data_IF_056996999965
#
_entry.id   IF_056996999965
#
_cell.length_a   1.000
_cell.length_b   1.000
_cell.length_c   1.000
_cell.angle_alpha   90.00
_cell.angle_beta   90.00
_cell.angle_gamma   90.00
#
_symmetry.space_group_name_H-M   'P 1'
#
loop_
_entity.id
_entity.type
_entity.pdbx_description
1 polymer ?
#
# COMPACT_ATOMS: atom_id res chain seq x y z
N UNK A 1 25.18 -7.48 -9.55
CA UNK A 1 26.38 -7.94 -8.40
C UNK A 1 25.16 -8.17 -7.11
N UNK A 2 25.32 -9.04 -6.43
CA UNK A 2 24.91 -10.07 -5.48
C UNK A 2 24.82 -9.25 -4.11
N UNK A 3 24.03 -9.04 -3.14
CA UNK A 3 23.74 -8.28 -1.99
C UNK A 3 24.35 -8.81 -0.79
N UNK A 4 25.22 -9.52 -0.76
CA UNK A 4 25.54 -10.97 0.11
C UNK A 4 25.98 -10.12 1.67
N UNK A 5 26.87 -9.37 1.37
CA UNK A 5 27.34 -8.39 2.43
C UNK A 5 26.05 -7.51 3.40
N UNK A 6 25.40 -7.07 2.15
CA UNK A 6 24.56 -5.95 2.70
C UNK A 6 23.57 -7.14 4.12
N UNK A 7 22.84 -8.47 3.24
CA UNK A 7 22.20 -9.08 3.55
C UNK A 7 22.46 -9.68 4.69
N UNK A 8 23.25 -10.14 4.53
CA UNK A 8 24.56 -10.92 5.59
C UNK A 8 24.45 -9.86 7.28
N UNK A 9 24.02 -8.63 6.88
CA UNK A 9 24.46 -7.34 8.01
C UNK A 9 22.92 -7.22 8.64
N UNK A 10 21.73 -7.52 8.13
CA UNK A 10 20.43 -7.18 8.42
C UNK A 10 20.17 -8.48 9.64
N UNK A 11 19.57 -7.84 10.51
CA UNK A 11 18.87 -8.46 11.68
C UNK A 11 17.75 -9.41 11.20
N UNK A 12 17.51 -10.39 12.05
CA UNK A 12 15.69 -11.53 11.11
C UNK A 12 14.75 -10.23 12.07
N UNK A 13 13.54 -9.68 11.03
CA UNK A 13 12.65 -9.30 11.46
C UNK A 13 11.19 -9.82 11.98
N UNK A 14 10.69 -10.36 12.66
CA UNK A 14 9.48 -10.86 13.14
C UNK A 14 8.52 -9.77 13.52
N UNK A 15 7.19 -10.09 13.15
CA UNK A 15 6.27 -9.39 13.76
C UNK A 15 6.17 -9.09 14.77
N UNK A 16 5.98 -7.54 14.99
CA UNK A 16 5.72 -7.03 16.49
C UNK A 16 7.29 -6.94 16.90
N UNK A 17 8.59 -6.91 16.09
CA UNK A 17 9.72 -6.25 16.30
C UNK A 17 9.68 -4.82 16.78
N UNK A 18 10.92 -4.48 17.57
CA UNK A 18 11.75 -3.21 17.10
C UNK A 18 12.58 -3.33 16.07
N UNK A 19 12.50 -2.97 15.43
CA UNK A 19 13.86 -2.31 14.59
C UNK A 19 15.23 -2.10 15.42
N UNK A 20 15.94 -2.45 14.89
CA UNK A 20 17.04 -2.05 15.87
C UNK A 20 18.02 -0.85 15.02
N UNK A 21 17.98 -0.82 13.89
CA UNK A 21 18.18 0.60 13.28
C UNK A 21 16.77 1.54 12.86
N UNK A 22 17.01 2.60 12.82
CA UNK A 22 15.78 3.45 12.66
C UNK A 22 15.88 3.19 11.18
N UNK A 23 14.53 4.36 10.33
CA UNK A 23 14.23 4.23 9.47
C UNK A 23 15.47 5.19 8.39
N UNK A 24 15.72 6.10 8.97
CA UNK A 24 16.84 6.78 8.27
C UNK A 24 18.78 6.24 8.29
N UNK A 25 18.61 5.69 9.75
CA UNK A 25 20.04 4.57 9.04
C UNK A 25 19.68 3.70 8.31
N UNK A 26 18.65 2.33 8.29
CA UNK A 26 18.15 1.63 7.00
C UNK A 26 18.55 2.76 5.53
N UNK A 27 17.91 3.73 5.19
CA UNK A 27 18.08 4.35 3.98
C UNK A 27 19.41 4.76 3.83
N UNK A 28 19.93 5.13 4.83
CA UNK A 28 21.38 5.45 4.46
C UNK A 28 22.19 4.30 4.04
N UNK A 29 22.08 3.28 4.88
CA UNK A 29 23.07 2.16 4.73
C UNK A 29 22.64 1.24 2.89
N UNK A 30 21.32 1.75 2.77
CA UNK A 30 20.76 1.15 1.10
C UNK A 30 21.60 2.16 0.58
N UNK A 31 21.38 3.22 0.64
CA UNK A 31 22.09 4.50 -0.39
C UNK A 31 23.54 4.16 -0.47
N UNK A 32 24.04 3.72 0.16
CA UNK A 32 25.81 3.88 0.16
C UNK A 32 25.75 2.40 -0.43
N UNK A 33 25.17 1.03 -0.50
CA UNK A 33 25.53 -0.45 -1.36
C UNK A 33 24.30 -0.75 -2.16
N UNK A 34 23.51 0.33 -2.64
CA UNK A 34 22.77 -0.26 -3.39
C UNK A 34 23.20 0.53 -4.90
N UNK A 35 23.13 0.08 -6.09
CA UNK A 35 23.38 0.19 -7.50
C UNK A 35 22.40 1.71 -7.57
N UNK A 36 22.65 2.71 -8.86
CA UNK A 36 22.04 3.43 -8.87
C UNK A 36 19.91 3.02 -9.72
N UNK A 37 20.19 2.26 -10.66
CA UNK A 37 19.02 1.15 -10.63
C UNK A 37 17.88 0.90 -9.33
N UNK A 38 19.03 0.08 -8.44
CA UNK A 38 18.22 -0.27 -7.39
C UNK A 38 17.56 0.82 -6.39
N UNK A 39 18.60 2.11 -6.30
CA UNK A 39 17.97 3.01 -5.57
C UNK A 39 16.76 3.51 -6.04
N UNK A 40 16.66 3.30 -7.26
CA UNK A 40 15.40 3.90 -8.34
C UNK A 40 13.97 3.37 -8.22
N UNK A 41 14.16 1.77 -7.74
CA UNK A 41 12.98 0.66 -7.14
C UNK A 41 12.67 1.35 -5.64
N UNK A 42 13.79 1.38 -4.56
CA UNK A 42 13.32 2.28 -3.74
C UNK A 42 12.94 3.09 -3.43
N UNK A 43 13.12 4.35 -4.13
CA UNK A 43 12.53 5.53 -4.56
C UNK A 43 11.24 5.37 -4.43
N UNK A 44 10.97 4.18 -5.29
CA UNK A 44 9.33 4.63 -6.10
C UNK A 44 8.42 3.75 -5.08
N UNK A 45 9.28 2.42 -4.30
CA UNK A 45 8.67 1.72 -3.25
C UNK A 45 7.99 2.62 -2.00
N UNK A 46 9.01 4.11 -1.99
CA UNK A 46 8.59 4.97 -0.86
C UNK A 46 8.22 5.80 -0.74
N UNK A 47 7.40 6.21 -2.30
CA UNK A 47 6.96 6.90 -3.26
C UNK A 47 5.46 6.87 -2.19
N UNK A 48 4.50 8.36 -2.12
CA UNK A 48 3.38 8.68 -1.37
C UNK A 48 2.40 8.96 -2.75
N UNK A 49 1.38 9.03 -2.53
CA UNK A 49 0.16 9.35 -3.65
C UNK A 49 0.34 10.81 -3.16
N UNK A 50 0.65 11.65 -2.30
CA UNK A 50 1.03 13.22 -2.24
C UNK A 50 2.54 13.50 -2.61
N UNK A 51 3.24 12.66 -2.45
CA UNK A 51 3.99 12.74 -3.57
C UNK A 51 4.92 13.52 -4.61
N UNK A 52 5.68 14.80 -4.23
CA UNK A 52 5.84 15.80 -5.58
C UNK A 52 5.73 15.18 -7.20
N UNK A 53 6.17 13.97 -7.41
CA UNK A 53 5.96 13.59 -9.00
C UNK A 53 4.84 13.08 -9.00
N UNK A 54 3.71 12.75 -8.27
CA UNK A 54 2.65 12.77 -8.30
C UNK A 54 2.41 13.82 -8.67
N UNK A 55 2.16 14.74 -7.38
CA UNK A 55 1.45 16.09 -7.47
C UNK A 55 1.61 16.88 -9.22
N UNK A 56 2.66 16.69 -9.34
CA UNK A 56 3.35 17.51 -10.96
C UNK A 56 2.54 16.73 -12.08
N UNK A 57 2.68 15.48 -11.98
CA UNK A 57 1.24 14.68 -12.91
C UNK A 57 0.05 15.42 -12.86
N UNK A 58 -0.82 15.84 -11.79
CA UNK A 58 -1.67 16.03 -11.40
C UNK A 58 -1.84 17.56 -12.47
N UNK A 59 -0.73 18.35 -12.86
CA UNK A 59 -1.18 19.54 -13.21
C UNK A 59 -0.77 19.59 -14.84
N UNK A 60 -0.53 17.84 -15.80
CA UNK A 60 -0.60 17.81 -17.10
C UNK A 60 -2.47 18.10 -17.09
N UNK A 61 -2.47 18.76 -18.14
CA UNK A 61 -3.87 18.75 -18.92
C UNK A 61 -4.38 17.42 -19.46
N UNK A 62 -3.55 16.39 -20.15
CA UNK A 62 -3.94 15.05 -20.10
C UNK A 62 -4.46 14.71 -19.21
N UNK A 63 -3.85 14.33 -18.01
CA UNK A 63 -4.04 13.64 -17.29
C UNK A 63 -5.61 14.02 -16.22
N UNK A 64 -5.30 16.09 -16.34
CA UNK A 64 -6.99 16.09 -15.75
C UNK A 64 -8.15 15.66 -16.23
N UNK A 65 -7.62 15.76 -17.99
CA UNK A 65 -8.91 15.35 -18.74
C UNK A 65 -9.04 13.33 -17.97
N UNK A 66 -8.62 12.94 -18.84
CA UNK A 66 -8.41 11.37 -18.14
C UNK A 66 -9.38 11.20 -16.37
N UNK A 67 -8.49 12.08 -15.39
CA UNK A 67 -9.43 12.55 -14.40
C UNK A 67 -11.16 12.83 -14.73
N UNK A 68 -11.21 13.75 -15.13
CA UNK A 68 -12.47 13.77 -15.91
C UNK A 68 -14.26 12.96 -16.23
N UNK A 69 -12.84 11.91 -16.75
CA UNK A 69 -13.84 10.59 -17.30
C UNK A 69 -14.05 9.83 -15.71
N UNK A 70 -12.99 9.62 -15.03
CA UNK A 70 -13.13 8.71 -14.02
C UNK A 70 -13.93 9.47 -12.74
N UNK A 71 -14.97 9.49 -12.03
CA UNK A 71 -15.91 9.72 -11.06
C UNK A 71 -15.07 9.45 -9.44
N UNK A 72 -13.43 9.05 -10.00
CA UNK A 72 -13.06 9.42 -8.20
C UNK A 72 -12.69 10.32 -7.70
N UNK A 73 -12.43 10.27 -6.33
CA UNK A 73 -11.76 11.76 -5.66
C UNK A 73 -10.16 11.85 -5.85
N UNK A 74 -10.15 13.33 -5.62
CA UNK A 74 -8.47 13.50 -6.17
C UNK A 74 -7.53 12.78 -5.25
N UNK A 75 -7.92 12.50 -4.11
CA UNK A 75 -7.08 11.46 -3.53
C UNK A 75 -6.94 9.88 -3.69
N UNK A 76 -7.71 9.52 -4.46
CA UNK A 76 -8.38 8.34 -4.73
C UNK A 76 -7.58 8.18 -6.84
N UNK A 77 -7.46 9.34 -7.23
CA UNK A 77 -6.85 9.67 -8.70
C UNK A 77 -5.65 10.01 -8.60
N UNK A 78 -5.06 10.22 -7.52
CA UNK A 78 -3.60 10.31 -7.30
C UNK A 78 -3.03 8.73 -6.49
N UNK A 79 -3.74 8.28 -6.25
CA UNK A 79 -3.63 6.95 -5.75
C UNK A 79 -3.54 5.99 -6.76
N UNK A 80 -4.29 6.60 -8.15
CA UNK A 80 -3.82 5.71 -9.05
C UNK A 80 -3.15 5.68 -9.84
N UNK A 81 -2.81 6.73 -10.06
CA UNK A 81 -1.51 7.47 -10.63
C UNK A 81 -0.40 6.58 -9.82
N UNK A 82 0.08 6.90 -8.86
CA UNK A 82 0.60 5.82 -7.97
C UNK A 82 1.19 4.46 -8.31
N UNK A 83 -0.27 3.90 -8.40
CA UNK A 83 -0.27 2.34 -8.87
C UNK A 83 -0.15 2.15 -10.22
N UNK A 84 -0.45 2.94 -11.28
CA UNK A 84 -0.05 2.96 -12.10
C UNK A 84 1.99 3.29 -12.83
N UNK A 85 2.82 4.18 -12.11
CA UNK A 85 4.25 3.73 -11.80
C UNK A 85 4.48 2.88 -11.18
N UNK A 86 4.01 2.23 -10.69
CA UNK A 86 4.35 0.75 -10.02
C UNK A 86 4.38 -0.34 -10.91
N UNK A 87 3.41 -0.37 -11.68
CA UNK A 87 2.95 -1.32 -12.31
C UNK A 87 3.51 -1.20 -14.13
N UNK A 88 3.68 -0.09 -13.90
CA UNK A 88 4.86 0.05 -14.83
C UNK A 88 6.51 -0.11 -14.96
N UNK A 89 6.62 -0.78 -13.65
CA UNK A 89 8.37 -1.04 -13.21
C UNK A 89 8.67 -2.69 -13.96
N UNK A 90 9.74 -2.38 -14.45
CA UNK A 90 10.09 -3.19 -15.15
C UNK A 90 10.61 -4.54 -14.14
N UNK A 91 11.06 -4.25 -12.73
CA UNK A 91 11.18 -5.49 -11.50
C UNK A 91 10.26 -5.61 -11.24
N UNK A 92 9.61 -7.41 -11.50
CA UNK A 92 8.83 -8.24 -11.23
C UNK A 92 8.31 -7.95 -9.73
N UNK A 93 9.18 -7.95 -9.15
CA UNK A 93 8.93 -7.56 -7.79
C UNK A 93 8.40 -6.30 -7.14
N UNK A 94 8.56 -5.35 -7.70
CA UNK A 94 8.29 -3.81 -7.21
C UNK A 94 6.58 -3.79 -8.09
N UNK A 95 6.24 -4.59 -9.38
CA UNK A 95 5.14 -4.45 -10.21
C UNK A 95 4.37 -5.09 -9.10
N UNK A 96 4.84 -6.66 -8.74
CA UNK A 96 3.78 -7.46 -8.23
C UNK A 96 3.30 -6.67 -6.77
N UNK A 97 4.44 -6.00 -6.15
CA UNK A 97 3.93 -5.46 -5.09
C UNK A 97 2.71 -4.35 -4.88
N UNK A 98 2.88 -3.50 -6.05
CA UNK A 98 2.13 -2.44 -6.66
C UNK A 98 0.63 -3.16 -6.81
N UNK A 99 0.39 -4.13 -7.58
CA UNK A 99 -0.45 -4.75 -8.06
C UNK A 99 -1.07 -5.74 -7.06
N UNK A 100 -0.68 -5.99 -5.76
CA UNK A 100 -1.19 -6.74 -4.44
C UNK A 100 -1.76 -5.75 -3.71
N UNK A 101 -1.19 -4.62 -3.81
CA UNK A 101 -1.80 -3.58 -2.61
C UNK A 101 -2.97 -2.77 -3.44
N UNK A 102 -2.81 -2.29 -4.59
CA UNK A 102 -3.97 -1.86 -5.26
C UNK A 102 -4.89 -3.36 -5.54
N UNK A 103 -4.86 -4.94 -5.40
CA UNK A 103 -6.21 -5.31 -5.56
C UNK A 103 -6.57 -5.80 -3.76
N UNK A 104 -5.87 -5.21 -3.00
CA UNK A 104 -6.16 -5.51 -1.70
C UNK A 104 -7.09 -4.55 -1.01
N UNK A 105 -6.54 -2.96 -1.40
CA UNK A 105 -7.08 -1.75 -1.19
C UNK A 105 -8.52 -1.95 -2.02
N UNK A 106 -8.29 -2.25 -3.02
CA UNK A 106 -9.60 -2.42 -4.09
C UNK A 106 -11.05 -3.41 -3.35
N UNK A 107 -9.97 -4.26 -3.04
CA UNK A 107 -11.75 -5.56 -1.86
C UNK A 107 -11.66 -4.89 -0.92
N UNK A 108 -10.94 -4.39 0.06
CA UNK A 108 -11.51 -3.23 1.20
C UNK A 108 -12.06 -2.05 0.58
N UNK A 109 -12.07 -1.73 -0.14
CA UNK A 109 -13.10 0.15 -0.65
C UNK A 109 -14.68 -0.52 -1.17
N UNK A 110 -14.19 -1.86 -1.95
CA UNK A 110 -15.65 -2.19 -2.77
C UNK A 110 -16.52 -2.57 -1.49
N UNK A 111 -15.53 -3.51 -0.42
CA UNK A 111 -16.39 -3.82 0.80
C UNK A 111 -17.04 -3.01 1.53
N UNK A 112 -16.05 -1.88 1.98
CA UNK A 112 -17.13 -1.12 2.83
C UNK A 112 -17.84 0.13 2.02
N UNK A 113 -17.85 0.01 0.45
CA UNK A 113 -18.78 0.92 -0.52
C UNK A 113 -20.28 -0.11 -0.49
N UNK A 114 -20.34 -1.03 -0.64
CA UNK A 114 -21.19 -2.09 -0.98
C UNK A 114 -21.94 -1.67 0.53
N UNK A 115 -21.35 -2.25 1.75
CA UNK A 115 -21.98 -2.37 2.71
C UNK A 115 -22.63 -0.70 3.57
N UNK A 116 -22.14 0.31 3.00
CA UNK A 116 -22.82 1.70 3.04
C UNK A 116 -23.91 2.17 2.54
N UNK A 117 -23.35 1.45 1.09
CA UNK A 117 -24.74 1.68 -0.08
C UNK A 117 -24.16 2.80 -1.28
N UNK A 118 -22.81 2.60 -0.99
CA UNK A 118 -22.02 3.80 -2.02
C UNK A 118 -21.79 3.04 -3.31
N UNK A 119 -21.42 4.03 -4.26
CA UNK A 119 -21.12 3.34 -5.42
C UNK A 119 -19.94 2.64 -5.31
N UNK A 120 -19.66 1.67 -6.04
CA UNK A 120 -18.12 1.06 -5.46
C UNK A 120 -17.35 1.56 -7.03
N UNK A 121 -18.26 2.37 -8.55
CA UNK A 121 -17.26 2.62 -9.10
C UNK A 121 -16.49 3.55 -8.87
N UNK A 122 -17.02 4.73 -8.00
CA UNK A 122 -16.52 5.65 -7.10
C UNK A 122 -14.94 6.08 -6.70
N UNK A 123 -14.63 4.13 -5.65
CA UNK A 123 -13.25 3.98 -4.64
C UNK A 123 -12.86 2.87 -5.45
N UNK A 124 -12.94 2.41 -6.47
CA UNK A 124 -11.91 1.52 -7.13
C UNK A 124 -11.35 2.04 -8.02
N UNK A 125 -9.51 2.06 -7.49
CA UNK A 125 -8.71 2.43 -8.65
C UNK A 125 -8.36 1.61 -9.60
N UNK A 126 -7.62 1.61 -10.96
CA UNK A 126 -6.69 0.82 -11.59
C UNK A 126 -8.07 0.47 -12.41
N UNK A 127 -7.63 -0.81 -13.67
CA UNK A 127 -8.30 -0.90 -14.57
C UNK A 127 -7.89 -2.65 -14.70
N UNK A 128 -7.03 -3.25 -13.82
CA UNK A 128 -7.18 -4.69 -13.98
C UNK A 128 -8.20 -5.73 -13.96
N UNK A 129 -8.15 -6.86 -13.85
CA UNK A 129 -9.09 -7.50 -14.01
C UNK A 129 -9.91 -7.57 -12.71
N UNK A 130 -9.29 -7.47 -11.49
CA UNK A 130 -9.29 -7.36 -10.78
C UNK A 130 -10.21 -6.01 -9.89
N UNK A 131 -10.18 -5.29 -11.00
CA UNK A 131 -10.98 -3.94 -10.36
C UNK A 131 -12.07 -4.02 -11.67
N UNK A 132 -11.80 -4.57 -12.50
CA UNK A 132 -12.83 -4.17 -13.70
C UNK A 132 -14.65 -5.47 -12.70
N UNK A 133 -13.71 -6.61 -12.66
CA UNK A 133 -14.55 -7.50 -11.64
C UNK A 133 -15.57 -6.71 -10.14
N UNK A 134 -15.16 -6.34 -9.38
CA UNK A 134 -14.60 -5.29 -8.75
C UNK A 134 -16.44 -4.38 -9.11
N UNK A 135 -16.35 -4.00 -9.99
CA UNK A 135 -16.91 -2.78 -10.42
C UNK A 135 -18.56 -2.98 -11.05
N UNK A 136 -18.34 -4.53 -11.60
CA UNK A 136 -19.91 -5.05 -11.67
C UNK A 136 -20.43 -5.24 -10.83
N UNK A 137 -20.21 -5.45 -9.29
CA UNK A 137 -20.57 -5.59 -7.83
C UNK A 137 -20.88 -6.89 -7.40
N UNK A 138 -21.95 -6.74 -6.80
CA UNK A 138 -22.70 -8.17 -5.93
C UNK A 138 -21.94 -8.90 -4.69
N UNK A 139 -22.07 -10.05 -4.32
CA UNK A 139 -21.73 -10.11 -2.97
C UNK A 139 -20.14 -10.95 -2.79
N UNK A 140 -19.20 -9.98 -2.75
CA UNK A 140 -17.76 -10.62 -2.72
C UNK A 140 -17.52 -11.78 -2.45
N UNK A 141 -17.66 -11.96 -1.18
CA UNK A 141 -17.74 -13.53 -0.76
C UNK A 141 -18.21 -14.81 -1.33
N UNK A 142 -18.72 -14.58 -2.46
CA UNK A 142 -19.55 -15.43 -3.22
C UNK A 142 -19.02 -15.63 -4.65
N UNK A 143 -18.36 -14.47 -5.10
CA UNK A 143 -17.88 -14.04 -6.27
C UNK A 143 -16.10 -15.24 -6.55
N UNK A 144 -16.69 -16.74 -6.87
CA UNK A 144 -15.57 -17.62 -7.28
C UNK A 144 -14.71 -16.97 -8.60
N UNK A 145 -14.49 -16.12 -9.12
CA UNK A 145 -14.03 -15.20 -10.48
C UNK A 145 -13.16 -14.46 -9.78
N UNK A 146 -13.61 -13.42 -8.44
CA UNK A 146 -12.85 -12.76 -7.99
C UNK A 146 -11.77 -13.57 -7.43
N UNK A 147 -12.11 -14.79 -6.22
CA UNK A 147 -11.84 -15.14 -5.21
C UNK A 147 -10.76 -16.07 -6.37
N UNK A 148 -10.64 -16.32 -7.37
CA UNK A 148 -9.46 -17.13 -8.13
C UNK A 148 -8.04 -15.93 -8.54
N UNK A 149 -8.87 -14.52 -8.58
CA UNK A 149 -7.74 -13.52 -8.86
C UNK A 149 -7.03 -12.97 -7.85
N UNK A 150 -8.13 -12.81 -6.82
CA UNK A 150 -7.73 -12.72 -5.32
C UNK A 150 -7.17 -13.88 -4.19
N UNK A 151 -6.32 -14.56 -4.29
CA UNK A 151 -6.10 -15.39 -3.29
C UNK A 151 -6.55 -15.06 -1.64
N UNK A 152 -6.37 -14.05 -0.92
CA UNK A 152 -6.21 -13.93 0.20
C UNK A 152 -7.93 -13.27 0.28
N UNK A 153 -8.68 -12.85 -1.01
CA UNK A 153 -10.38 -12.64 -1.07
C UNK A 153 -11.04 -12.55 0.20
N UNK A 154 -10.88 -13.76 1.15
CA UNK A 154 -11.89 -14.07 2.36
C UNK A 154 -11.42 -13.47 3.37
N UNK A 155 -10.28 -13.45 3.87
CA UNK A 155 -9.51 -12.61 4.46
C UNK A 155 -9.37 -11.00 4.61
N UNK A 156 -9.57 -10.50 3.32
CA UNK A 156 -9.30 -9.24 2.69
C UNK A 156 -11.08 -8.77 3.31
N UNK A 157 -11.84 -9.69 3.11
CA UNK A 157 -13.54 -8.87 3.33
C UNK A 157 -13.79 -8.97 4.97
N UNK A 158 -12.85 -9.89 5.40
CA UNK A 158 -13.29 -9.82 7.02
C UNK A 158 -12.51 -8.93 7.43
N UNK A 159 -11.32 -8.58 6.82
CA UNK A 159 -10.90 -7.77 7.66
C UNK A 159 -11.47 -6.03 7.41
N UNK A 160 -12.33 -5.56 6.24
CA UNK A 160 -13.09 -4.51 6.34
C UNK A 160 -14.19 -4.47 6.92
N UNK A 161 -14.67 -6.33 7.83
CA UNK A 161 -15.64 -5.72 9.00
C UNK A 161 -14.94 -5.48 10.40
N UNK A 162 -13.76 -5.18 10.58
CA UNK A 162 -13.15 -4.82 11.71
C UNK A 162 -13.02 -3.29 11.81
N UNK A 163 -13.96 -3.03 12.89
CA UNK A 163 -14.73 -2.16 13.59
C UNK A 163 -13.28 -0.61 14.06
N UNK A 164 -12.48 -1.06 14.93
CA UNK A 164 -11.10 -0.52 14.85
C UNK A 164 -10.37 -0.60 14.20
N UNK A 165 -10.06 0.91 13.71
CA UNK A 165 -9.02 1.25 12.51
C UNK A 165 -7.75 0.83 12.54
N UNK A 166 -7.25 0.85 13.96
CA UNK A 166 -5.62 0.44 14.15
C UNK A 166 -5.59 -1.38 14.04
N UNK A 167 -6.54 -2.14 15.05
CA UNK A 167 -6.55 -3.37 14.78
C UNK A 167 -7.12 -3.92 13.24
N UNK A 168 -7.76 -3.13 12.07
CA UNK A 168 -7.57 -3.06 10.85
C UNK A 168 -6.59 -2.97 9.83
N UNK A 169 -5.70 -2.15 10.81
CA UNK A 169 -4.32 -1.56 9.56
C UNK A 169 -3.20 -2.57 9.91
N UNK A 170 -3.16 -3.11 11.38
CA UNK A 170 -2.49 -4.55 11.97
C UNK A 170 -3.25 -5.72 11.05
N UNK A 171 -4.12 -5.86 10.30
CA UNK A 171 -4.15 -7.00 9.97
C UNK A 171 -3.84 -6.49 8.64
N UNK A 172 -4.20 -5.38 7.95
CA UNK A 172 -3.97 -5.31 6.02
C UNK A 172 -2.28 -5.65 6.27
N UNK A 173 -1.27 -4.80 7.21
CA UNK A 173 -0.14 -5.23 7.58
C UNK A 173 0.40 -6.76 7.12
N UNK A 174 -0.32 -7.47 8.37
CA UNK A 174 -0.21 -9.13 8.27
C UNK A 174 -0.49 -9.50 7.22
N UNK A 175 -1.00 -9.27 6.79
CA UNK A 175 -1.41 -9.86 4.75
C UNK A 175 -0.04 -9.36 3.58
N UNK A 176 0.31 -7.97 4.01
CA UNK A 176 1.45 -7.80 3.56
C UNK A 176 2.89 -8.41 3.87
N UNK A 177 3.13 -8.63 5.21
CA UNK A 177 4.13 -9.37 5.59
C UNK A 177 4.24 -11.19 5.13
N UNK A 178 3.00 -11.52 5.08
CA UNK A 178 2.93 -12.46 4.24
C UNK A 178 3.22 -12.72 3.14
N UNK A 179 2.32 -11.89 2.82
CA UNK A 179 3.20 -11.98 0.74
C UNK A 179 4.48 -11.23 0.85
N UNK A 180 5.29 -10.53 1.64
CA UNK A 180 6.66 -10.69 1.35
C UNK A 180 7.46 -11.54 1.48
N UNK A 181 7.09 -12.27 2.69
CA UNK A 181 7.78 -13.70 2.93
C UNK A 181 7.55 -14.74 1.70
N UNK A 182 6.25 -14.97 1.53
CA UNK A 182 6.57 -16.15 0.45
C UNK A 182 7.13 -15.68 -0.59
N UNK A 183 6.94 -14.12 -1.24
CA UNK A 183 7.54 -14.15 -2.53
C UNK A 183 9.11 -13.63 -2.18
N UNK A 184 9.36 -13.80 -1.03
CA UNK A 184 11.40 -13.76 -0.82
C UNK A 184 11.34 -15.15 -0.57
N UNK A 185 10.58 -15.93 -0.04
CA UNK A 185 11.16 -17.70 0.26
C UNK A 185 12.31 -17.82 0.08
N UNK A 186 12.56 -17.78 -1.50
CA UNK A 186 13.60 -18.33 -2.33
C UNK A 186 14.77 -17.34 -2.89
N UNK A 187 14.05 -15.75 -2.54
CA UNK A 187 15.62 -14.94 -2.74
C UNK A 187 16.81 -14.30 -1.77
N UNK A 188 17.67 -14.99 -1.55
CA UNK A 188 18.56 -14.63 -0.84
C UNK A 188 19.70 -13.92 -1.15
N UNK A 189 19.99 -13.41 -1.61
CA UNK A 189 20.92 -12.58 -2.09
C UNK A 189 20.94 -11.31 -3.07
N UNK A 190 19.50 -11.16 -3.66
CA UNK A 190 19.46 -10.22 -4.81
C UNK A 190 18.61 -8.81 -4.58
N UNK A 191 17.94 -7.93 -5.23
CA UNK A 191 17.66 -6.57 -4.81
C UNK A 191 16.14 -7.07 -4.26
N UNK A 192 15.33 -8.09 -4.58
CA UNK A 192 14.15 -8.39 -4.25
C UNK A 192 14.17 -8.76 -2.72
N UNK A 193 15.25 -9.53 -1.93
CA UNK A 193 15.04 -9.72 -0.51
C UNK A 193 15.44 -8.45 -0.03
N UNK A 194 16.61 -7.62 -0.56
CA UNK A 194 17.01 -5.97 0.37
C UNK A 194 15.14 -5.11 -0.04
N UNK A 195 15.11 -5.27 -0.77
CA UNK A 195 13.48 -4.23 -1.12
C UNK A 195 12.53 -4.75 -0.06
N UNK A 196 12.37 -5.94 0.07
CA UNK A 196 11.32 -7.22 0.94
C UNK A 196 11.61 -6.93 2.24
N UNK A 197 13.37 -6.61 2.62
CA UNK A 197 13.35 -6.29 3.94
C UNK A 197 13.19 -4.68 4.48
N UNK A 198 13.29 -4.00 3.38
CA UNK A 198 13.05 -2.50 3.62
C UNK A 198 11.56 -2.67 3.47
N UNK A 199 10.98 -3.09 3.23
CA UNK A 199 9.26 -3.07 3.29
C UNK A 199 8.79 -3.73 4.50
N UNK A 200 9.27 -4.72 5.04
CA UNK A 200 9.05 -5.04 6.83
C UNK A 200 9.35 -4.20 7.71
N UNK A 201 10.80 -3.71 7.66
CA UNK A 201 11.37 -2.39 8.54
C UNK A 201 10.30 -1.48 8.10
N UNK A 202 9.66 -1.07 6.80
CA UNK A 202 8.97 0.09 6.95
C UNK A 202 7.59 -0.23 8.03
N UNK A 203 6.71 -1.34 7.70
CA UNK A 203 5.90 -2.03 8.63
C UNK A 203 5.99 -1.81 10.22
N UNK A 204 7.36 -2.16 10.35
CA UNK A 204 7.61 -2.14 11.90
C UNK A 204 7.86 -0.70 12.45
N UNK A 205 8.47 0.16 11.44
CA UNK A 205 8.93 1.46 11.79
C UNK A 205 7.72 2.35 12.35
N UNK A 206 6.42 2.23 11.81
CA UNK A 206 5.21 2.52 11.42
C UNK A 206 4.47 2.33 12.49
N UNK A 207 4.45 0.95 13.11
CA UNK A 207 3.80 0.52 14.27
C UNK A 207 4.80 0.82 16.15
N UNK A 208 6.40 0.95 15.53
CA UNK A 208 7.04 2.12 16.85
C UNK A 208 6.28 3.16 16.93
N UNK A 209 6.44 3.78 15.67
CA UNK A 209 5.98 5.55 15.54
C UNK A 209 4.49 5.80 16.20
N UNK A 210 3.32 4.85 16.16
CA UNK A 210 2.31 5.08 16.37
C UNK A 210 2.20 4.34 17.51
N UNK A 211 2.39 5.28 19.09
CA UNK A 211 2.39 5.00 20.31
C UNK A 211 1.15 4.84 20.29
N UNK A 212 0.47 4.27 21.68
CA UNK A 212 -0.76 4.77 21.83
C UNK A 212 -1.14 5.60 21.86
N UNK A 213 -0.50 6.60 22.83
CA UNK A 213 0.02 8.64 23.07
C UNK A 213 -0.01 9.13 22.13
N UNK A 214 0.67 8.98 20.92
CA UNK A 214 0.69 9.36 20.14
C UNK A 214 -0.37 9.49 18.90
N UNK A 215 -1.09 7.97 18.39
CA UNK A 215 -2.25 7.79 18.15
C UNK A 215 -3.56 8.53 18.26
N UNK A 216 -3.66 8.51 19.72
CA UNK A 216 -4.64 8.92 20.26
C UNK A 216 -4.42 10.63 20.14
N UNK A 217 -3.28 11.14 20.15
CA UNK A 217 -3.09 12.30 19.91
C UNK A 217 -3.68 12.25 18.48
N UNK A 218 -3.38 12.12 17.71
CA UNK A 218 -3.26 12.03 15.88
C UNK A 218 -4.76 11.97 15.99
N UNK A 219 -5.60 11.30 16.58
CA UNK A 219 -7.00 10.57 16.53
C UNK A 219 -7.77 12.26 16.69
N UNK A 220 -7.83 12.80 18.19
CA UNK A 220 -8.27 14.16 18.27
C UNK A 220 -7.84 15.29 17.80
N UNK A 221 -6.59 15.47 16.89
CA UNK A 221 -6.00 16.50 16.26
C UNK A 221 -7.22 16.38 15.10
N UNK A 222 -7.36 15.10 14.54
CA UNK A 222 -7.95 14.44 13.24
C UNK A 222 -9.76 15.06 13.57
N UNK A 223 -9.95 14.44 14.15
CA UNK A 223 -11.33 14.68 14.86
C UNK A 223 -12.00 16.24 15.03
N UNK A 224 -10.95 16.73 15.70
CA UNK A 224 -11.04 18.47 15.43
C UNK A 224 -11.23 19.12 14.58
N UNK A 225 -9.92 18.76 13.31
CA UNK A 225 -10.14 19.69 12.20
C UNK A 225 -11.42 19.05 11.60
N UNK A 226 -11.80 17.48 11.38
CA UNK A 226 -13.04 17.42 10.62
C UNK A 226 -13.76 18.13 11.32
N UNK A 227 -14.16 18.11 12.48
CA UNK A 227 -15.49 19.17 13.29
C UNK A 227 -14.89 20.29 13.30
N UNK A 228 -14.12 21.23 12.54
CA UNK A 228 -14.33 22.23 12.52
C UNK A 228 -14.34 22.59 10.62
N UNK A 229 -14.35 21.63 9.83
CA UNK A 229 -14.61 21.52 8.65
C UNK A 229 -16.45 21.49 8.25
N UNK A 230 -16.81 21.20 9.30
CA UNK A 230 -18.52 20.74 9.19
C UNK A 230 -19.23 22.63 10.20
N UNK A 231 -18.74 22.95 9.61
CA UNK A 231 -19.75 24.50 9.79
C UNK A 231 -20.97 23.94 9.27
N UNK A 232 -22.01 23.18 10.31
CA UNK A 232 -23.63 23.77 9.51
C UNK A 232 -23.68 24.93 9.76
N UNK A 233 -24.04 25.54 8.32
CA UNK A 233 -25.20 26.27 8.31
C UNK A 233 -26.43 26.21 8.52
#
# INVERSE_FOLDING_TARGET
>A
MGYEYLIAGFEELAQGDRPAMSEQQLLELLNEHLSESDKALLMLLRRKNDDETIMQLMEDDAVLDRKAELSLSDEDFRTQLLYEQGLHCKNKFVREWFAYNMDVNNVLAATVAIKHGMDVQKVIVGDNEVAQELRKGGAMGKNAHLAALVPDLREVVKIADIKDLMDREKHIDALRWQWLEDRTLFEVFNIEAVLAYYLKATILHRWDNLTIEEGEKVFRELVADMKKGIKLD
#
